data_IF_540830238913
#
_entry.id   IF_540830238913
#
_cell.length_a   1.000
_cell.length_b   1.000
_cell.length_c   1.000
_cell.angle_alpha   90.00
_cell.angle_beta   90.00
_cell.angle_gamma   90.00
#
_symmetry.space_group_name_H-M   'P 1'
#
loop_
_entity.id
_entity.type
_entity.pdbx_description
1 polymer ?
#
# COMPACT_ATOMS: atom_id res chain seq x y z
N UNK A 1 0.49 -0.84 -14.57
CA UNK A 1 1.85 -1.30 -14.12
C UNK A 1 2.51 -1.28 -14.95
N UNK A 2 2.79 -1.76 -16.08
CA UNK A 2 3.48 -1.65 -17.66
C UNK A 2 3.82 -0.56 -18.23
N UNK A 3 3.04 1.11 -17.65
CA UNK A 3 3.25 1.99 -18.04
C UNK A 3 2.40 2.59 -19.32
N UNK A 4 1.60 1.37 -19.71
CA UNK A 4 1.19 1.93 -21.18
C UNK A 4 -0.14 3.16 -20.92
N UNK A 5 -0.12 3.44 -19.82
CA UNK A 5 -0.99 4.82 -19.87
C UNK A 5 -0.85 6.07 -19.85
N UNK A 6 -1.05 6.73 -20.49
CA UNK A 6 -0.68 8.28 -20.82
C UNK A 6 -1.03 8.97 -20.00
N UNK A 7 -0.23 9.93 -19.36
CA UNK A 7 -0.26 11.02 -18.42
C UNK A 7 -1.69 12.11 -19.33
N UNK A 8 -2.82 12.11 -18.22
CA UNK A 8 -4.13 12.75 -18.49
C UNK A 8 -5.27 11.91 -19.06
N UNK A 9 -5.21 10.49 -18.95
CA UNK A 9 -5.80 9.63 -19.52
C UNK A 9 -6.59 9.53 -18.43
N UNK A 10 -8.35 9.61 -19.07
CA UNK A 10 -9.94 9.94 -18.04
C UNK A 10 -9.92 8.11 -18.65
N UNK A 11 -9.87 7.56 -17.46
CA UNK A 11 -10.39 6.10 -17.07
C UNK A 11 -11.54 5.96 -17.43
N UNK A 12 -12.10 4.92 -18.37
CA UNK A 12 -13.83 4.81 -18.75
C UNK A 12 -13.51 3.71 -17.98
N UNK A 13 -14.37 3.35 -16.87
CA UNK A 13 -14.88 2.30 -15.96
C UNK A 13 -15.88 0.60 -17.04
N UNK A 14 -16.29 1.39 -18.07
CA UNK A 14 -16.71 0.24 -19.43
C UNK A 14 -15.61 -0.33 -19.86
N UNK A 15 -14.58 -0.02 -20.08
CA UNK A 15 -14.18 -0.32 -21.45
C UNK A 15 -12.38 -0.36 -21.07
N UNK A 16 -12.03 -1.30 -21.53
CA UNK A 16 -10.26 -1.36 -21.20
C UNK A 16 -9.37 -0.40 -21.82
N UNK A 17 -8.45 0.42 -22.05
CA UNK A 17 -7.70 1.32 -22.60
C UNK A 17 -6.92 0.27 -24.06
N UNK A 18 -7.21 0.58 -25.15
CA UNK A 18 -7.34 -0.29 -26.52
C UNK A 18 -5.88 0.00 -26.99
N UNK A 19 -5.04 -0.70 -27.41
CA UNK A 19 -3.53 -0.14 -28.34
C UNK A 19 -3.46 0.67 -29.06
N UNK A 20 -4.47 0.93 -30.06
CA UNK A 20 -5.01 1.44 -30.86
C UNK A 20 -5.73 3.18 -30.69
N UNK A 21 -5.62 3.12 -29.07
CA UNK A 21 -6.38 4.40 -28.79
C UNK A 21 -4.86 5.26 -28.76
N UNK A 22 -5.13 6.48 -28.73
CA UNK A 22 -3.88 7.42 -29.19
C UNK A 22 -3.38 7.90 -27.56
N UNK A 23 -4.27 7.31 -26.67
CA UNK A 23 -4.06 7.25 -25.07
C UNK A 23 -3.03 6.21 -24.80
N UNK A 24 -2.82 5.11 -25.45
CA UNK A 24 -2.23 4.28 -25.24
C UNK A 24 -0.57 4.94 -25.28
N UNK A 25 0.52 3.84 -24.68
CA UNK A 25 1.97 4.23 -24.61
C UNK A 25 2.52 3.02 -25.00
N UNK A 26 2.82 2.78 -25.94
CA UNK A 26 3.09 1.57 -26.92
C UNK A 26 4.91 1.74 -26.25
N UNK A 27 5.43 2.57 -25.91
CA UNK A 27 6.94 2.04 -25.49
C UNK A 27 7.42 2.92 -24.43
N UNK A 28 6.80 2.37 -23.55
CA UNK A 28 6.48 2.66 -22.22
C UNK A 28 8.09 2.54 -21.24
N UNK A 29 8.78 4.20 -21.39
CA UNK A 29 10.25 4.28 -20.38
C UNK A 29 9.99 3.94 -18.91
N UNK A 30 11.61 3.62 -18.37
CA UNK A 30 11.86 3.45 -16.99
C UNK A 30 10.91 4.35 -16.18
N UNK A 31 10.59 5.61 -16.64
CA UNK A 31 9.67 6.49 -15.79
C UNK A 31 7.92 6.27 -15.50
N UNK A 32 7.70 5.84 -16.51
CA UNK A 32 6.35 5.86 -16.77
C UNK A 32 5.75 3.91 -16.10
N UNK A 33 6.92 3.14 -16.12
CA UNK A 33 6.53 1.96 -15.30
C UNK A 33 6.18 1.82 -13.59
N UNK A 34 5.28 1.09 -13.29
CA UNK A 34 5.13 1.46 -11.24
C UNK A 34 6.15 0.14 -11.11
N UNK A 35 6.92 0.75 -9.97
CA UNK A 35 8.58 0.33 -9.47
C UNK A 35 7.96 -0.72 -7.93
N UNK A 36 6.72 -0.14 -7.42
CA UNK A 36 6.41 -0.34 -6.32
C UNK A 36 4.89 -0.64 -5.77
N UNK A 37 4.30 -1.35 -5.41
CA UNK A 37 2.77 -1.94 -5.10
C UNK A 37 2.81 -1.51 -3.90
N UNK A 38 2.11 -0.39 -3.06
CA UNK A 38 1.84 0.12 -1.97
C UNK A 38 -0.02 0.27 -1.91
N UNK A 39 -0.57 -1.11 -1.12
CA UNK A 39 -1.92 -1.15 -0.98
C UNK A 39 -2.02 -0.97 0.77
N UNK A 40 -3.28 0.86 0.54
CA UNK A 40 -3.56 1.19 1.60
C UNK A 40 -4.67 0.90 2.18
N UNK A 41 -4.92 0.50 3.58
CA UNK A 41 -5.94 -0.44 4.30
C UNK A 41 -5.94 0.27 5.61
N UNK A 42 -7.23 0.09 6.05
CA UNK A 42 -7.68 1.35 7.42
C UNK A 42 -7.37 -0.08 8.55
N UNK A 43 -7.76 0.19 9.69
CA UNK A 43 -7.24 -1.00 10.57
C UNK A 43 -9.23 -0.90 11.06
N UNK A 44 -10.12 0.32 10.96
CA UNK A 44 -11.23 0.22 10.37
C UNK A 44 -11.97 -1.25 9.54
N UNK A 45 -11.59 -0.95 8.61
CA UNK A 45 -12.04 -1.58 7.66
C UNK A 45 -11.24 -3.08 7.21
N UNK A 46 -10.42 -3.66 8.20
CA UNK A 46 -9.77 -4.92 7.84
C UNK A 46 -10.45 -5.96 8.18
N UNK A 47 -12.02 -5.64 8.49
CA UNK A 47 -13.11 -6.70 9.47
C UNK A 47 -14.09 -6.42 8.71
N UNK A 48 -13.70 -5.73 7.40
CA UNK A 48 -15.24 -5.17 6.26
C UNK A 48 -14.54 -5.48 4.92
N UNK A 49 -13.72 -6.18 4.86
CA UNK A 49 -13.18 -7.07 3.44
C UNK A 49 -13.76 -7.81 2.84
N UNK A 50 -15.26 -7.26 2.46
CA UNK A 50 -16.08 -8.74 1.51
C UNK A 50 -15.25 -9.69 0.32
N UNK A 51 -15.77 -10.50 0.22
CA UNK A 51 -14.75 -11.53 -0.65
C UNK A 51 -14.31 -11.36 -2.23
N UNK A 52 -15.74 -10.09 -2.70
CA UNK A 52 -14.73 -9.73 -3.74
C UNK A 52 -14.07 -8.77 -3.60
N UNK A 53 -14.41 -7.48 -2.87
CA UNK A 53 -12.86 -7.01 -3.10
C UNK A 53 -11.35 -7.34 -2.59
N UNK A 54 -11.86 -8.30 -1.67
CA UNK A 54 -10.53 -9.39 -0.99
C UNK A 54 -9.78 -9.91 -2.61
N UNK A 55 -10.84 -10.65 -3.83
CA UNK A 55 -10.07 -10.86 -4.39
C UNK A 55 -9.38 -9.71 -5.74
N UNK A 56 -10.23 -8.99 -5.93
CA UNK A 56 -9.40 -7.45 -6.72
C UNK A 56 -8.33 -7.35 -6.10
N UNK A 57 -8.36 -6.99 -4.89
CA UNK A 57 -6.76 -6.69 -4.18
C UNK A 57 -6.18 -7.92 -4.25
N UNK A 58 -5.86 -9.32 -4.00
CA UNK A 58 -5.33 -10.22 -4.48
C UNK A 58 -4.69 -10.20 -6.39
N UNK A 59 -5.55 -9.59 -6.79
CA UNK A 59 -4.90 -10.28 -8.23
C UNK A 59 -4.06 -9.40 -8.44
N UNK A 60 -4.45 -7.83 -8.47
CA UNK A 60 -3.91 -6.79 -8.83
C UNK A 60 -1.91 -6.87 -7.77
N UNK A 61 -2.38 -7.41 -6.42
CA UNK A 61 -1.04 -7.86 -5.73
C UNK A 61 -0.42 -9.34 -6.48
N UNK A 62 -0.91 -10.58 -6.86
CA UNK A 62 -0.70 -11.28 -7.37
C UNK A 62 0.36 -11.10 -8.64
N UNK A 63 -0.14 -10.43 -9.50
CA UNK A 63 -0.08 -9.91 -10.88
C UNK A 63 1.14 -8.95 -10.69
N UNK A 64 1.53 -7.74 -9.84
CA UNK A 64 2.88 -7.03 -9.19
C UNK A 64 3.78 -8.13 -8.72
N UNK A 65 3.59 -9.33 -8.10
CA UNK A 65 4.22 -10.21 -7.50
C UNK A 65 5.28 -10.89 -8.82
N UNK A 66 4.30 -11.54 -9.72
CA UNK A 66 4.46 -12.02 -11.15
C UNK A 66 5.52 -11.32 -11.76
N UNK A 67 5.34 -10.00 -11.66
CA UNK A 67 6.45 -9.17 -12.36
C UNK A 67 7.46 -8.81 -11.88
N UNK A 68 7.70 -9.36 -10.30
CA UNK A 68 9.04 -9.46 -9.53
C UNK A 68 8.84 -7.91 -8.45
N UNK A 69 7.84 -7.06 -8.67
CA UNK A 69 7.89 -5.92 -8.19
C UNK A 69 7.44 -6.54 -6.69
N UNK A 70 8.22 -5.36 -5.84
CA UNK A 70 8.47 -5.34 -4.07
C UNK A 70 6.71 -5.10 -4.39
N UNK A 71 5.59 -5.35 -2.84
CA UNK A 71 4.66 -5.58 -2.49
C UNK A 71 4.74 -4.82 -1.00
N UNK A 72 4.24 -3.68 -0.86
CA UNK A 72 4.06 -3.13 0.83
C UNK A 72 2.63 -3.01 1.13
N UNK A 73 2.63 -3.18 2.28
CA UNK A 73 0.84 -2.56 2.83
C UNK A 73 0.95 -1.61 3.85
N UNK A 74 0.38 -0.60 4.14
CA UNK A 74 -0.04 0.38 4.93
C UNK A 74 -1.45 0.00 5.86
N UNK A 75 -1.28 -0.17 7.22
CA UNK A 75 -2.18 -0.62 7.89
C UNK A 75 -2.59 1.28 8.81
N UNK A 76 -3.36 1.69 8.20
CA UNK A 76 -3.43 3.20 8.29
C UNK A 76 -4.62 3.12 9.69
N UNK A 77 -4.70 4.47 10.21
CA UNK A 77 -5.73 4.60 11.38
C UNK A 77 -5.72 3.58 12.49
N UNK A 78 -4.67 3.41 12.67
CA UNK A 78 -4.25 2.57 13.89
C UNK A 78 -4.60 2.99 15.41
N UNK A 79 -4.84 4.46 15.87
CA UNK A 79 -5.23 5.17 16.74
C UNK A 79 -6.74 4.94 16.98
N UNK A 80 -7.36 4.85 15.61
CA UNK A 80 -8.66 4.63 15.94
C UNK A 80 -9.00 3.64 16.57
N UNK A 81 -8.50 2.27 15.28
CA UNK A 81 -9.28 1.14 16.09
C UNK A 81 -8.43 0.12 17.70
N UNK A 82 -7.58 1.12 17.89
CA UNK A 82 -6.77 0.96 19.33
C UNK A 82 -6.23 1.87 19.95
N UNK A 83 -7.51 2.82 20.54
CA UNK A 83 -6.97 4.22 21.11
C UNK A 83 -6.21 4.29 22.16
N UNK A 84 -5.29 3.34 22.61
CA UNK A 84 -4.55 3.31 23.70
C UNK A 84 -3.40 3.47 22.61
N UNK A 85 -2.62 3.05 21.68
CA UNK A 85 -1.68 3.41 20.74
C UNK A 85 -1.03 5.28 20.37
N UNK A 86 -2.88 5.99 20.76
CA UNK A 86 -2.21 7.57 21.01
C UNK A 86 -1.36 7.68 22.03
N UNK A 87 -1.57 7.22 22.92
CA UNK A 87 -0.53 7.51 24.19
C UNK A 87 0.96 6.70 23.95
N UNK A 88 0.88 5.62 23.37
CA UNK A 88 2.49 5.28 23.78
C UNK A 88 2.70 4.52 21.57
N UNK A 89 2.65 5.26 21.01
CA UNK A 89 2.83 5.25 19.88
C UNK A 89 4.12 4.00 19.69
N UNK A 90 4.83 4.32 20.17
CA UNK A 90 6.28 3.67 19.81
C UNK A 90 6.41 2.04 20.29
N UNK A 91 4.78 1.82 21.18
CA UNK A 91 4.59 0.95 21.22
C UNK A 91 3.62 -0.25 20.38
N UNK A 92 3.43 0.20 19.02
CA UNK A 92 2.66 0.12 18.17
C UNK A 92 2.88 -1.61 17.92
N UNK A 93 3.77 -2.03 17.63
CA UNK A 93 4.10 -3.17 17.23
C UNK A 93 4.20 -4.50 18.46
N UNK A 94 4.18 -3.71 19.36
CA UNK A 94 3.92 -4.86 20.84
C UNK A 94 2.58 -4.81 21.65
N UNK A 95 1.68 -3.74 20.72
CA UNK A 95 0.39 -3.95 21.05
C UNK A 95 -0.51 -5.06 20.61
N UNK A 96 -1.26 -6.43 20.89
CA UNK A 96 -1.78 -7.34 20.77
C UNK A 96 -2.74 -7.60 20.13
N UNK A 97 -3.47 -6.39 19.97
CA UNK A 97 -4.61 -6.13 19.04
C UNK A 97 -4.06 -5.71 18.05
N UNK A 98 -3.12 -4.79 17.70
CA UNK A 98 -2.84 -4.50 15.87
C UNK A 98 -1.60 -5.46 15.55
N UNK A 99 -1.15 -6.37 16.08
CA UNK A 99 -0.61 -7.35 15.60
C UNK A 99 -1.51 -8.65 15.18
N UNK A 100 -2.85 -8.72 15.76
CA UNK A 100 -3.71 -9.43 15.32
C UNK A 100 -4.37 -8.94 14.43
N UNK A 101 -4.07 -7.59 13.78
CA UNK A 101 -4.33 -7.17 12.80
C UNK A 101 -3.87 -7.24 11.43
N UNK A 102 -2.25 -6.85 12.00
CA UNK A 102 -1.42 -7.44 10.58
C UNK A 102 -1.50 -8.74 10.58
N UNK A 103 -2.00 -9.99 11.47
CA UNK A 103 -2.11 -11.16 10.84
C UNK A 103 -3.31 -11.44 10.30
N UNK A 104 -4.18 -11.07 10.66
CA UNK A 104 -5.35 -10.89 10.04
C UNK A 104 -5.55 -10.64 8.46
N UNK A 105 -4.46 -9.58 8.02
CA UNK A 105 -4.73 -8.73 7.17
C UNK A 105 -3.71 -9.30 5.99
N UNK A 106 -2.65 -10.19 6.75
CA UNK A 106 -1.25 -10.90 6.38
C UNK A 106 -2.86 -12.44 5.42
N UNK A 107 -3.62 -12.76 6.38
CA UNK A 107 -3.86 -13.93 5.81
C UNK A 107 -5.05 -13.70 4.86
N UNK A 108 -5.81 -12.25 5.28
CA UNK A 108 -6.77 -12.19 4.16
C UNK A 108 -6.28 -11.47 3.02
N UNK A 109 -5.01 -10.79 2.76
CA UNK A 109 -4.67 -10.50 1.42
C UNK A 109 -3.46 -11.02 0.85
N UNK A 110 -2.21 -11.72 1.54
CA UNK A 110 -1.48 -12.96 1.43
C UNK A 110 0.11 -11.73 1.47
N UNK A 111 0.01 -10.51 1.70
CA UNK A 111 1.43 -9.92 2.45
C UNK A 111 1.80 -11.02 3.75
N UNK A 112 3.32 -10.84 3.41
CA UNK A 112 4.05 -10.95 4.62
C UNK A 112 3.77 -10.05 5.61
N UNK A 113 3.47 -10.71 6.83
CA UNK A 113 3.69 -9.68 8.00
C UNK A 113 4.40 -8.74 8.43
N UNK A 114 5.70 -9.13 7.43
CA UNK A 114 7.16 -7.68 7.57
C UNK A 114 6.81 -6.78 6.51
N UNK A 115 6.03 -7.07 5.74
CA UNK A 115 5.92 -5.97 4.33
C UNK A 115 4.26 -5.37 4.93
N UNK A 116 3.92 -5.54 6.09
CA UNK A 116 2.44 -4.61 6.50
C UNK A 116 3.28 -3.56 7.48
N UNK A 117 3.23 -2.20 7.58
CA UNK A 117 3.86 -1.22 8.20
C UNK A 117 2.03 -0.41 9.33
N UNK A 118 2.14 -0.47 10.03
CA UNK A 118 0.78 0.16 10.93
C UNK A 118 1.17 1.56 10.95
N UNK A 119 0.63 2.63 10.20
CA UNK A 119 0.89 4.37 10.40
C UNK A 119 -0.51 4.55 11.07
N UNK A 120 -0.35 6.12 12.37
CA UNK A 120 -0.95 6.77 12.78
C UNK A 120 -1.22 8.03 11.60
N UNK A 121 -2.66 7.96 11.21
CA UNK A 121 -2.69 9.56 9.77
C UNK A 121 -2.24 10.88 11.11
N UNK A 122 -2.11 11.88 10.26
CA UNK A 122 -1.92 13.07 10.71
C UNK A 122 -3.84 13.66 10.76
N UNK A 123 -4.38 13.62 11.37
CA UNK A 123 -6.16 14.25 11.25
C UNK A 123 -6.79 15.80 11.74
N UNK A 124 -6.09 15.75 12.63
CA UNK A 124 -6.69 17.28 13.42
C UNK A 124 -5.63 17.40 14.68
N UNK A 125 -4.47 17.14 14.34
CA UNK A 125 -3.46 17.84 15.37
C UNK A 125 -3.29 18.52 14.63
N UNK A 126 -2.29 19.88 15.77
CA UNK A 126 -1.97 21.11 14.92
C UNK A 126 -0.18 21.28 14.53
N UNK A 127 0.29 20.43 15.27
CA UNK A 127 1.94 20.07 15.59
C UNK A 127 2.17 18.56 15.14
N UNK A 128 3.22 18.53 14.41
CA UNK A 128 3.62 16.98 13.96
C UNK A 128 3.84 16.54 15.45
N UNK A 129 3.76 14.83 15.70
CA UNK A 129 4.24 14.04 16.78
C UNK A 129 5.56 13.28 16.79
N UNK A 130 7.28 13.14 16.98
CA UNK A 130 8.31 12.52 16.48
C UNK A 130 8.09 11.24 16.41
N UNK A 131 6.63 10.17 17.12
CA UNK A 131 6.44 8.63 17.47
C UNK A 131 5.29 8.47 15.89
N UNK A 132 4.62 9.50 15.58
CA UNK A 132 3.77 9.74 14.25
C UNK A 132 4.54 9.59 13.04
N UNK A 133 5.52 10.52 12.87
CA UNK A 133 6.51 11.12 11.97
C UNK A 133 7.61 9.72 11.88
N UNK A 134 8.04 9.11 13.09
CA UNK A 134 8.82 7.58 12.82
C UNK A 134 8.12 6.73 11.81
N UNK A 135 6.69 6.33 11.93
CA UNK A 135 6.25 5.40 11.60
C UNK A 135 5.98 5.76 10.24
N UNK A 136 5.34 6.94 9.87
CA UNK A 136 5.19 7.64 8.80
C UNK A 136 6.42 7.70 7.31
N UNK A 137 7.49 8.38 8.03
CA UNK A 137 8.92 8.22 7.55
C UNK A 137 9.83 6.71 7.55
N UNK A 138 9.34 5.13 8.59
CA UNK A 138 9.41 3.81 8.38
C UNK A 138 8.99 3.68 7.34
N UNK A 139 7.70 3.53 7.16
CA UNK A 139 7.14 3.06 5.63
C UNK A 139 7.86 3.61 4.65
N UNK A 140 7.62 5.17 4.26
CA UNK A 140 8.17 5.99 3.49
C UNK A 140 9.68 5.34 3.04
N UNK A 141 10.77 5.34 4.15
CA UNK A 141 11.96 5.08 3.80
C UNK A 141 11.64 3.24 3.31
N UNK A 142 11.14 2.63 3.36
CA UNK A 142 10.98 1.15 2.91
C UNK A 142 10.60 0.81 1.54
N UNK A 143 9.40 1.85 1.47
CA UNK A 143 8.46 2.11 0.13
C UNK A 143 9.92 2.47 -0.76
N UNK A 144 10.86 3.83 -0.31
CA UNK A 144 11.32 4.41 -1.54
C UNK A 144 12.53 3.27 -1.91
N UNK A 145 13.30 2.35 -0.76
CA UNK A 145 14.60 1.94 -0.67
C UNK A 145 14.20 0.28 -1.82
N UNK A 146 12.51 -0.19 -1.51
CA UNK A 146 11.97 -1.50 -1.98
C UNK A 146 12.07 -1.15 -3.50
N UNK A 147 11.36 -0.04 -4.42
CA UNK A 147 11.65 0.70 -4.94
C UNK A 147 12.90 1.09 -6.15
N UNK A 148 13.65 1.60 -5.05
CA UNK A 148 14.97 1.23 -5.37
C UNK A 148 16.01 0.79 -5.94
N UNK A 149 15.79 -0.55 -5.21
CA UNK A 149 16.11 -1.68 -5.27
C UNK A 149 15.86 -2.83 -6.77
N UNK A 150 14.53 -2.33 -6.55
CA UNK A 150 14.16 -3.19 -7.65
C UNK A 150 14.66 -2.61 -9.05
N UNK A 151 14.69 -1.25 -9.47
CA UNK A 151 14.77 -0.68 -10.62
C UNK A 151 16.80 -0.52 -10.23
N UNK A 152 17.34 -0.89 -9.12
CA UNK A 152 18.59 -1.18 -9.98
C UNK A 152 18.91 -2.70 -10.29
N UNK A 153 17.79 -3.59 -10.02
CA UNK A 153 18.11 -4.73 -10.49
C UNK A 153 17.07 -4.92 -11.95
N UNK A 154 16.77 -4.11 -12.68
CA UNK A 154 16.26 -3.96 -14.07
C UNK A 154 17.10 -4.34 -15.00
#
# INVERSE_FOLDING_TARGET
MKGHVKNGYKLNPFSTLSEDKQDYNSDPSLNDRVHVLVCIISANTAQFLTGDFVKKLREVRLAARDMGMPEIAILTKIDEACPEVDKEIQNVYKRKYLKKKIEELSAVLGFPPSCIFPVKNYHSEIDTKDGTNSLILSALRRIITSAGDFVNHL
#
